data_IF_336178321937
#
_entry.id   IF_336178321937
#
_cell.length_a   1.000
_cell.length_b   1.000
_cell.length_c   1.000
_cell.angle_alpha   90.00
_cell.angle_beta   90.00
_cell.angle_gamma   90.00
#
_symmetry.space_group_name_H-M   'P 1'
#
loop_
_entity.id
_entity.type
_entity.pdbx_description
1 polymer ?
#
# COMPACT_ATOMS: atom_id res chain seq x y z
N UNK A 1 20.77 -4.91 -2.95
CA UNK A 1 18.87 -4.99 -3.39
C UNK A 1 18.29 -5.66 -4.24
N UNK A 2 17.36 -6.57 -3.32
CA UNK A 2 16.88 -8.19 -4.10
C UNK A 2 15.98 -8.00 -3.75
N UNK A 3 14.29 -8.57 -4.35
CA UNK A 3 13.26 -8.06 -3.91
C UNK A 3 12.76 -9.41 -3.08
N UNK A 4 11.92 -9.69 -1.93
CA UNK A 4 11.68 -10.40 -0.81
C UNK A 4 11.31 -11.89 -1.69
N UNK A 5 11.32 -12.98 -1.37
CA UNK A 5 11.46 -14.00 -2.19
C UNK A 5 10.19 -14.75 -2.02
N UNK A 6 9.16 -14.32 -0.80
CA UNK A 6 7.95 -14.67 -0.75
C UNK A 6 6.91 -13.78 -0.01
N UNK A 7 5.60 -13.93 -0.52
CA UNK A 7 4.61 -13.06 0.40
C UNK A 7 5.05 -12.77 1.99
N UNK A 8 5.13 -13.77 2.59
CA UNK A 8 5.07 -13.89 3.68
C UNK A 8 6.45 -13.15 4.52
N UNK A 9 7.51 -13.09 3.78
CA UNK A 9 8.96 -12.07 3.73
C UNK A 9 8.41 -11.18 3.53
N UNK A 10 7.97 -10.77 2.34
CA UNK A 10 7.40 -9.68 2.42
C UNK A 10 6.55 -8.59 3.46
N UNK A 11 5.64 -9.35 3.58
CA UNK A 11 4.38 -8.79 4.82
C UNK A 11 5.00 -8.97 6.54
N UNK A 12 6.45 -10.05 6.43
CA UNK A 12 7.32 -9.50 8.15
C UNK A 12 7.79 -8.44 7.81
N UNK A 13 8.46 -8.37 6.47
CA UNK A 13 9.49 -7.30 6.49
C UNK A 13 9.28 -5.70 6.34
N UNK A 14 7.70 -5.33 5.53
CA UNK A 14 6.93 -4.45 5.75
C UNK A 14 6.26 -4.06 7.07
N UNK A 15 6.26 -5.14 7.56
CA UNK A 15 5.51 -5.03 9.06
C UNK A 15 6.58 -4.33 10.45
N UNK A 16 7.42 -4.78 9.76
CA UNK A 16 8.62 -4.00 10.70
C UNK A 16 9.21 -2.44 10.38
N UNK A 17 8.78 -2.10 9.19
CA UNK A 17 9.66 -1.00 8.62
C UNK A 17 8.28 -0.44 8.93
N UNK A 18 7.07 -0.19 8.88
CA UNK A 18 5.80 0.70 9.23
C UNK A 18 5.52 0.86 10.35
N UNK A 19 6.03 0.31 11.47
CA UNK A 19 5.94 0.75 12.77
C UNK A 19 6.62 2.09 13.23
N UNK A 20 7.24 2.67 12.52
CA UNK A 20 7.93 3.87 12.77
C UNK A 20 7.51 4.85 11.80
N UNK A 21 6.39 4.23 10.87
CA UNK A 21 5.49 5.55 10.00
C UNK A 21 4.61 6.11 9.84
N UNK A 22 4.28 7.21 9.31
CA UNK A 22 3.20 7.87 9.34
C UNK A 22 1.90 6.97 9.29
N UNK A 23 0.74 7.78 9.74
CA UNK A 23 -0.81 6.87 10.19
C UNK A 23 -0.83 6.45 8.07
N UNK A 24 -1.14 7.14 7.16
CA UNK A 24 -1.36 6.76 6.08
C UNK A 24 -0.36 5.84 5.49
N UNK A 25 1.07 5.77 5.61
CA UNK A 25 1.90 4.50 5.13
C UNK A 25 1.15 3.28 5.71
N UNK A 26 1.16 3.29 7.56
CA UNK A 26 0.97 2.11 8.10
C UNK A 26 -0.72 1.79 7.38
N UNK A 27 -1.12 2.46 6.58
CA UNK A 27 -2.37 2.16 6.41
C UNK A 27 -2.44 1.49 4.63
N UNK A 28 -1.61 2.29 4.21
CA UNK A 28 -1.56 1.52 2.35
C UNK A 28 -0.77 0.25 2.71
N UNK A 29 0.39 -0.17 3.32
CA UNK A 29 0.85 -1.56 3.90
C UNK A 29 -0.14 -2.68 4.34
N UNK A 30 -1.10 -1.88 5.78
CA UNK A 30 -1.81 -2.80 5.86
C UNK A 30 -3.43 -3.37 4.62
N UNK A 31 -3.31 -2.81 4.11
CA UNK A 31 -4.06 -3.05 2.88
C UNK A 31 -3.60 -4.04 2.18
N UNK A 32 -2.43 -3.55 1.57
CA UNK A 32 -1.80 -4.66 0.93
C UNK A 32 -1.61 -6.06 1.12
N UNK A 33 -1.17 -5.89 2.59
CA UNK A 33 -1.39 -7.41 3.70
C UNK A 33 -2.50 -7.93 3.93
N UNK A 34 -3.58 -7.38 4.34
CA UNK A 34 -4.69 -7.77 4.18
C UNK A 34 -5.74 -8.45 3.04
N UNK A 35 -5.18 -7.72 1.77
CA UNK A 35 -5.45 -8.09 0.23
C UNK A 35 -4.84 -9.21 0.08
N UNK A 36 -3.77 -10.01 0.58
CA UNK A 36 -2.64 -10.68 0.30
C UNK A 36 -2.85 -11.04 -0.98
N UNK A 37 -3.35 -10.58 -1.85
CA UNK A 37 -3.24 -10.90 -3.51
C UNK A 37 -1.98 -9.94 -4.48
N UNK A 38 -1.26 -8.77 -3.96
CA UNK A 38 -0.32 -8.15 -4.11
C UNK A 38 1.25 -8.65 -3.80
N UNK A 39 1.26 -9.20 -2.17
CA UNK A 39 2.33 -10.01 -1.92
C UNK A 39 2.26 -11.25 -2.61
N UNK A 40 1.49 -11.64 -2.93
CA UNK A 40 1.17 -13.24 -3.95
C UNK A 40 1.89 -12.68 -5.39
N UNK A 41 1.90 -12.08 -6.18
CA UNK A 41 2.13 -11.76 -7.36
C UNK A 41 4.04 -11.36 -7.10
N UNK A 42 4.96 -11.81 -8.02
CA UNK A 42 5.90 -11.73 -7.80
C UNK A 42 6.59 -10.21 -8.54
N UNK A 43 5.63 -9.97 -9.78
CA UNK A 43 5.73 -8.90 -10.18
C UNK A 43 6.04 -7.88 -9.48
N UNK A 44 5.10 -7.59 -8.47
CA UNK A 44 5.28 -6.41 -7.29
C UNK A 44 5.85 -6.72 -6.61
N UNK A 45 6.27 -8.00 -5.95
CA UNK A 45 7.69 -8.04 -5.33
C UNK A 45 8.60 -7.36 -5.62
N UNK A 46 8.90 -7.56 -6.57
CA UNK A 46 10.37 -7.07 -7.56
C UNK A 46 9.80 -5.67 -8.23
N UNK A 47 9.02 -5.35 -8.74
CA UNK A 47 9.22 -3.77 -8.93
C UNK A 47 8.91 -3.03 -7.52
N UNK A 48 8.30 -3.09 -6.36
CA UNK A 48 7.94 -2.15 -5.54
C UNK A 48 8.31 -2.65 -3.91
N UNK A 49 8.89 -3.80 -4.05
CA UNK A 49 9.33 -3.99 -2.31
C UNK A 49 10.92 -3.93 -2.84
N UNK A 50 11.68 -2.92 -2.27
CA UNK A 50 12.89 -3.17 -2.01
C UNK A 50 13.00 -4.10 -0.62
N UNK A 51 14.18 -4.60 -0.46
CA UNK A 51 15.06 -5.55 0.39
C UNK A 51 16.53 -5.18 0.57
N UNK A 52 16.51 -4.74 1.84
CA UNK A 52 18.20 -4.83 2.13
C UNK A 52 18.60 -6.34 2.66
N UNK A 53 19.99 -6.37 3.10
CA UNK A 53 20.58 -7.74 2.95
C UNK A 53 20.60 -7.88 4.63
N UNK A 54 19.86 -7.06 5.34
CA UNK A 54 19.25 -7.17 6.82
C UNK A 54 18.15 -7.81 7.07
N UNK A 55 17.68 -7.51 5.64
CA UNK A 55 15.93 -8.30 5.87
C UNK A 55 14.47 -6.99 5.92
N UNK A 56 15.22 -5.33 5.89
CA UNK A 56 14.44 -4.83 6.19
C UNK A 56 13.92 -5.08 4.86
N UNK A 57 12.41 -4.53 4.65
CA UNK A 57 11.48 -4.32 3.15
C UNK A 57 11.28 -2.99 3.46
N UNK A 58 11.18 -2.17 2.37
CA UNK A 58 10.68 -1.22 2.47
C UNK A 58 9.82 -0.67 0.81
N UNK A 59 8.76 0.14 0.46
CA UNK A 59 7.97 0.65 -0.30
C UNK A 59 8.31 2.10 -1.06
N UNK A 60 9.03 1.97 -2.15
CA UNK A 60 9.35 3.24 -2.64
C UNK A 60 7.75 3.76 -3.20
N UNK A 61 7.13 4.20 -2.76
CA UNK A 61 5.68 4.58 -3.76
C UNK A 61 5.87 5.64 -4.70
N UNK A 62 6.99 6.11 -4.81
CA UNK A 62 7.36 7.04 -6.32
C UNK A 62 7.22 6.06 -7.41
N UNK A 63 8.55 4.92 -7.29
CA UNK A 63 8.30 3.92 -7.85
C UNK A 63 7.30 3.11 -8.35
N UNK A 64 6.44 2.94 -6.69
CA UNK A 64 5.45 1.99 -7.57
C UNK A 64 4.26 3.05 -8.00
N UNK A 65 4.22 4.08 -7.92
CA UNK A 65 3.10 4.87 -8.63
C UNK A 65 3.77 4.88 -10.65
N UNK A 66 5.29 5.12 -10.76
CA UNK A 66 5.30 4.93 -11.88
C UNK A 66 5.31 3.78 -12.92
N UNK A 67 5.45 2.59 -11.72
CA UNK A 67 5.13 1.44 -12.54
C UNK A 67 3.63 1.30 -12.70
N UNK A 68 2.99 1.55 -11.62
CA UNK A 68 1.30 1.84 -11.63
C UNK A 68 0.83 2.39 -13.38
N UNK A 69 1.00 4.12 -13.38
CA UNK A 69 0.84 4.66 -14.25
C UNK A 69 1.49 4.02 -15.96
N UNK A 70 2.22 3.42 -15.67
CA UNK A 70 3.07 2.32 -17.00
C UNK A 70 2.16 1.05 -17.35
N UNK A 71 0.91 0.82 -16.23
CA UNK A 71 0.54 -0.50 -16.86
C UNK A 71 1.20 -1.78 -16.39
N UNK A 72 2.19 -1.79 -15.61
CA UNK A 72 3.17 -2.92 -15.38
C UNK A 72 1.72 -3.99 -14.66
N UNK A 73 1.29 -3.78 -14.25
CA UNK A 73 0.24 -4.50 -13.32
C UNK A 73 -0.79 -4.80 -14.31
N UNK A 74 -0.63 -4.72 -15.63
CA UNK A 74 -2.10 -4.74 -16.72
C UNK A 74 -2.71 -6.60 -16.23
N UNK A 75 -2.23 -7.24 -16.10
CA UNK A 75 -2.48 -8.42 -15.78
C UNK A 75 -3.53 -8.58 -14.62
N UNK A 76 -4.03 -7.53 -13.75
CA UNK A 76 -4.65 -7.75 -12.39
C UNK A 76 -6.30 -7.66 -13.00
N UNK A 77 -7.25 -7.96 -11.96
CA UNK A 77 -8.29 -7.80 -12.80
C UNK A 77 -8.39 -6.09 -12.23
N UNK A 78 -9.37 -5.50 -12.68
CA UNK A 78 -10.01 -3.89 -12.49
C UNK A 78 -10.20 -3.71 -10.91
N UNK A 79 -10.70 -4.70 -9.75
CA UNK A 79 -10.83 -4.64 -8.59
C UNK A 79 -9.49 -4.54 -8.01
N UNK A 80 -8.80 -5.58 -8.22
CA UNK A 80 -7.16 -5.73 -7.80
C UNK A 80 -6.39 -4.43 -8.08
N UNK A 81 -6.38 -3.93 -9.15
CA UNK A 81 -6.01 -2.43 -9.60
C UNK A 81 -6.30 -1.13 -8.52
N UNK A 82 -7.80 -1.40 -8.85
CA UNK A 82 -8.42 -0.34 -7.82
C UNK A 82 -7.78 -0.02 -5.98
N UNK A 83 -7.32 -1.51 -6.20
CA UNK A 83 -6.82 -1.66 -4.99
C UNK A 83 -5.45 -1.43 -4.35
N UNK A 84 -4.84 -1.43 -5.37
CA UNK A 84 -3.67 -0.92 -5.48
C UNK A 84 -3.67 0.00 -5.42
N UNK A 85 -4.31 0.96 -6.69
CA UNK A 85 -4.16 2.37 -6.65
C UNK A 85 -4.48 2.66 -5.17
N UNK A 86 -5.34 2.88 -4.68
CA UNK A 86 -5.78 3.05 -3.32
C UNK A 86 -4.32 2.98 -2.31
N UNK A 87 -3.60 2.08 -2.22
CA UNK A 87 -2.73 2.02 -1.49
C UNK A 87 -1.79 2.54 -2.10
N UNK A 88 -1.17 2.97 -2.94
CA UNK A 88 -0.17 3.55 -3.83
C UNK A 88 -0.66 5.16 -3.25
N UNK A 89 -2.00 5.69 -3.38
CA UNK A 89 -2.78 6.92 -3.14
C UNK A 89 -2.07 7.62 -1.63
N UNK A 90 -2.55 6.41 -0.62
CA UNK A 90 -2.25 6.74 1.37
C UNK A 90 -0.79 6.31 0.86
N UNK A 91 0.12 6.04 0.40
CA UNK A 91 1.25 5.72 0.54
C UNK A 91 2.55 6.66 0.17
N UNK A 92 1.79 7.49 -0.82
CA UNK A 92 2.07 8.77 -1.26
C UNK A 92 1.45 9.74 -0.53
N UNK A 93 0.46 9.48 0.31
CA UNK A 93 0.21 10.90 0.75
C UNK A 93 -0.61 11.60 0.16
N UNK A 94 -1.02 11.21 -0.87
CA UNK A 94 -1.14 11.82 -2.07
C UNK A 94 -2.64 12.79 -1.66
N UNK A 95 -3.36 12.45 -0.70
CA UNK A 95 -4.93 13.31 -0.22
C UNK A 95 -4.63 14.14 1.41
N UNK A 96 -2.95 14.06 1.23
CA UNK A 96 -2.36 15.02 2.68
C UNK A 96 -2.91 14.42 3.80
N UNK A 97 -3.25 13.10 4.22
CA UNK A 97 -3.93 13.05 5.25
C UNK A 97 -3.15 13.13 6.12
N UNK A 98 -1.67 13.04 6.18
CA UNK A 98 -0.99 13.54 7.09
C UNK A 98 -1.17 15.47 7.81
N UNK A 99 -1.59 15.98 6.95
CA UNK A 99 -1.86 17.34 7.60
C UNK A 99 -3.67 17.83 7.63
N UNK A 100 -4.43 16.34 7.79
CA UNK A 100 -5.42 16.62 8.09
C UNK A 100 -5.61 16.68 9.34
N UNK A 101 -7.11 17.48 10.04
CA UNK A 101 -6.65 17.50 11.63
C UNK A 101 -8.25 16.71 11.78
N UNK A 102 -8.25 16.46 13.01
CA UNK A 102 -9.12 15.64 13.66
C UNK A 102 -10.73 15.52 12.95
N UNK A 103 -10.72 16.90 12.94
CA UNK A 103 -12.89 16.91 12.84
C UNK A 103 -13.00 16.62 11.41
N UNK A 104 -11.72 16.73 10.49
CA UNK A 104 -11.72 17.05 9.21
C UNK A 104 -11.87 15.19 8.85
N UNK A 105 -10.46 14.36 9.74
CA UNK A 105 -10.41 13.56 9.59
C UNK A 105 -11.84 12.57 9.42
N UNK A 106 -12.49 13.37 10.73
CA UNK A 106 -13.81 11.98 10.67
C UNK A 106 -15.03 12.38 9.94
N UNK A 107 -15.10 13.59 9.38
CA UNK A 107 -15.69 13.66 8.19
C UNK A 107 -15.46 13.02 6.76
N UNK A 108 -14.10 12.70 6.88
CA UNK A 108 -13.31 11.41 5.71
C UNK A 108 -14.10 10.16 5.89
N UNK A 109 -13.62 9.87 7.34
CA UNK A 109 -13.60 8.18 7.41
C UNK A 109 -15.64 7.97 7.39
N UNK A 110 -16.32 9.04 7.77
CA UNK A 110 -17.69 8.49 7.43
C UNK A 110 -18.14 8.55 6.06
N UNK A 111 -17.90 9.82 4.99
CA UNK A 111 -17.94 9.37 4.15
C UNK A 111 -17.32 8.51 2.82
N UNK A 112 -16.07 8.01 3.69
CA UNK A 112 -15.62 6.76 2.88
C UNK A 112 -16.57 5.27 3.52
N UNK A 113 -16.85 5.50 4.12
CA UNK A 113 -17.51 4.40 5.16
C UNK A 113 -19.05 4.11 4.18
N UNK A 114 -19.91 5.42 4.16
CA UNK A 114 -20.66 5.22 3.85
C UNK A 114 -20.37 5.23 2.17
N UNK A 115 -19.36 5.47 0.75
CA UNK A 115 -19.29 5.18 -0.46
C UNK A 115 -18.67 3.38 -0.22
N UNK A 116 -18.59 3.01 0.97
CA UNK A 116 -17.72 1.09 0.90
C UNK A 116 -19.46 0.53 1.04
N UNK A 117 -20.73 1.49 1.79
CA UNK A 117 -21.05 0.68 1.98
C UNK A 117 -21.31 0.17 3.45
N UNK A 118 -20.42 0.58 4.34
CA UNK A 118 -20.13 0.25 5.89
C UNK A 118 -20.94 0.72 6.76
N UNK A 119 -21.69 1.84 6.42
CA UNK A 119 -22.60 2.48 7.11
C UNK A 119 -23.75 2.04 7.99
N UNK A 120 -23.55 0.55 8.94
CA UNK A 120 -24.17 0.59 9.87
C UNK A 120 -23.77 0.32 11.09
#
# INVERSE_FOLDING_TARGET
MSAPGSATAAAVGLCRWVRSHDAHVRAAVGLLIASEVWLARSEFRITCIERDDDGTCWIDWTDARAAFDTGRFAKASSTEIALLDLAIALGEDRYRFSRIDSAQARTVVEAVAAAVGVDR
#
